data_IF_824074349286
#
_entry.id   IF_824074349286
#
_cell.length_a   1.000
_cell.length_b   1.000
_cell.length_c   1.000
_cell.angle_alpha   90.00
_cell.angle_beta   90.00
_cell.angle_gamma   90.00
#
_symmetry.space_group_name_H-M   'P 1'
#
loop_
_entity.id
_entity.type
_entity.pdbx_description
1 polymer ?
#
# COMPACT_ATOMS: atom_id res chain seq x y z
N UNK A 1 23.40 2.11 19.04
CA UNK A 1 22.94 1.37 17.83
C UNK A 1 22.66 0.02 18.00
N UNK A 2 21.39 -0.30 18.52
CA UNK A 2 21.10 -1.43 18.21
C UNK A 2 19.12 -1.30 17.86
N UNK A 3 18.52 -2.37 17.14
CA UNK A 3 17.34 -2.27 16.79
C UNK A 3 16.21 -1.82 15.70
N UNK A 4 17.23 -2.45 14.78
CA UNK A 4 16.28 -2.31 13.46
C UNK A 4 15.52 -3.92 13.06
N UNK A 5 16.27 -4.33 13.50
CA UNK A 5 15.96 -5.94 13.39
C UNK A 5 14.82 -6.81 13.87
N UNK A 6 14.57 -6.41 15.25
CA UNK A 6 13.47 -7.11 15.81
C UNK A 6 11.83 -7.17 15.80
N UNK A 7 11.87 -6.72 14.20
CA UNK A 7 10.00 -6.80 14.32
C UNK A 7 9.25 -7.83 14.02
N UNK A 8 10.05 -8.91 13.55
CA UNK A 8 9.26 -9.93 12.64
C UNK A 8 9.02 -11.34 14.08
N UNK A 9 9.07 -11.08 15.11
CA UNK A 9 8.63 -11.95 15.84
C UNK A 9 7.15 -12.69 15.82
N UNK A 10 6.30 -13.51 15.08
CA UNK A 10 4.71 -13.55 15.34
C UNK A 10 5.02 -14.01 16.73
N UNK A 11 4.14 -13.18 17.36
CA UNK A 11 3.66 -12.83 18.73
C UNK A 11 2.22 -13.87 18.46
N UNK A 12 2.29 -15.39 19.12
CA UNK A 12 1.00 -16.00 19.10
C UNK A 12 0.06 -14.90 20.21
N UNK A 13 -0.50 -14.01 20.07
CA UNK A 13 -1.88 -13.18 20.70
C UNK A 13 -2.80 -13.95 21.02
N UNK A 14 -3.25 -14.43 22.15
CA UNK A 14 -4.88 -14.86 22.81
C UNK A 14 -5.79 -13.48 22.07
N UNK A 15 -7.02 -14.72 21.60
CA UNK A 15 -8.52 -13.62 21.44
C UNK A 15 -9.22 -12.69 22.17
N UNK A 16 -8.54 -12.59 23.31
CA UNK A 16 -8.61 -11.58 24.81
C UNK A 16 -7.94 -10.36 24.39
N UNK A 17 -6.64 -10.25 24.20
CA UNK A 17 -5.80 -9.93 23.79
C UNK A 17 -5.97 -8.87 22.56
N UNK A 18 -6.22 -9.62 21.77
CA UNK A 18 -7.01 -9.25 19.72
C UNK A 18 -8.22 -8.11 20.14
N UNK A 19 -8.78 -8.53 20.82
CA UNK A 19 -10.33 -7.88 21.24
C UNK A 19 -9.72 -6.66 21.65
N UNK A 20 -8.73 -6.33 22.86
CA UNK A 20 -8.34 -5.69 23.77
C UNK A 20 -7.78 -4.21 22.68
N UNK A 21 -7.13 -5.03 21.83
CA UNK A 21 -6.17 -4.06 21.19
C UNK A 21 -7.28 -3.51 20.06
N UNK A 22 -8.06 -4.16 19.44
CA UNK A 22 -9.25 -3.56 18.73
C UNK A 22 -9.83 -2.58 19.02
N UNK A 23 -10.03 -2.72 20.74
CA UNK A 23 -11.13 -1.26 21.24
C UNK A 23 -10.52 -0.64 21.60
N UNK A 24 -9.37 -0.77 22.15
CA UNK A 24 -8.27 0.47 23.18
C UNK A 24 -7.62 1.29 22.50
N UNK A 25 -6.78 0.78 21.22
CA UNK A 25 -5.86 0.96 20.67
C UNK A 25 -6.31 1.34 18.74
N UNK A 26 -7.06 0.38 18.25
CA UNK A 26 -7.22 0.38 16.84
C UNK A 26 -8.23 1.30 16.31
N UNK A 27 -9.56 0.77 17.13
CA UNK A 27 -10.79 1.97 17.39
C UNK A 27 -10.86 3.53 17.47
N UNK A 28 -10.08 3.62 18.57
CA UNK A 28 -9.98 5.54 18.54
C UNK A 28 -8.88 5.88 17.34
N UNK A 29 -7.58 5.17 16.75
CA UNK A 29 -7.08 5.55 15.85
C UNK A 29 -7.49 5.39 14.35
N UNK A 30 -8.65 4.96 14.19
CA UNK A 30 -10.03 4.97 13.14
C UNK A 30 -10.94 6.04 13.23
N UNK A 31 -11.03 6.55 14.70
CA UNK A 31 -12.07 7.31 14.55
C UNK A 31 -11.35 8.82 14.09
N UNK A 32 -10.49 9.29 14.93
CA UNK A 32 -9.40 10.47 14.90
C UNK A 32 -9.11 10.40 13.19
N UNK A 33 -8.87 9.60 12.42
CA UNK A 33 -8.48 9.62 11.31
C UNK A 33 -9.56 9.86 10.38
N UNK A 34 -10.53 9.30 10.69
CA UNK A 34 -12.09 9.33 10.10
C UNK A 34 -12.07 11.14 9.85
N UNK A 35 -12.52 11.38 11.09
CA UNK A 35 -12.55 13.00 11.63
C UNK A 35 -11.64 13.82 10.94
N UNK A 36 -10.41 13.81 10.80
CA UNK A 36 -9.46 14.46 9.95
C UNK A 36 -9.63 14.57 8.27
N UNK A 37 -10.08 13.52 8.05
CA UNK A 37 -11.14 13.39 6.54
C UNK A 37 -11.71 13.75 6.11
N UNK A 38 -13.21 13.53 7.14
CA UNK A 38 -14.48 14.55 7.02
C UNK A 38 -14.46 16.16 6.93
N UNK A 39 -13.33 16.44 8.06
CA UNK A 39 -12.74 17.76 7.73
C UNK A 39 -12.21 18.56 6.78
N UNK A 40 -11.87 18.09 6.12
CA UNK A 40 -10.78 18.27 4.72
C UNK A 40 -11.63 18.31 3.55
N UNK A 41 -11.23 19.46 3.27
CA UNK A 41 -12.37 20.42 1.75
C UNK A 41 -11.47 21.18 1.33
N UNK A 42 -11.16 20.70 0.11
CA UNK A 42 -12.01 19.66 -1.13
C UNK A 42 -11.06 18.64 -0.95
N UNK A 43 -12.47 16.92 -0.80
CA UNK A 43 -11.85 15.78 -0.15
C UNK A 43 -10.26 15.19 -1.45
N UNK A 44 -9.30 15.01 -0.37
CA UNK A 44 -8.40 14.36 -1.29
C UNK A 44 -8.55 13.05 -2.32
N UNK A 45 -8.03 13.19 -3.70
CA UNK A 45 -7.83 12.63 -4.42
C UNK A 45 -7.25 11.14 -3.69
N UNK A 46 -6.25 11.08 -3.49
CA UNK A 46 -5.47 10.07 -3.16
C UNK A 46 -5.96 9.64 -1.58
N UNK A 47 -6.71 8.87 -0.80
CA UNK A 47 -7.08 9.01 0.63
C UNK A 47 -5.70 8.20 0.83
N UNK A 48 -5.04 7.16 0.54
CA UNK A 48 -4.52 6.39 1.26
C UNK A 48 -2.88 7.65 2.09
N UNK A 49 -2.70 7.92 0.41
CA UNK A 49 -1.73 9.36 1.12
C UNK A 49 -1.80 10.08 1.98
N UNK A 50 -2.90 10.56 2.09
CA UNK A 50 -3.32 11.27 2.48
C UNK A 50 -3.22 10.93 4.36
N UNK A 51 -4.11 9.97 4.45
CA UNK A 51 -3.76 8.67 5.30
C UNK A 51 -2.77 8.48 6.30
N UNK A 52 -1.34 8.31 5.64
CA UNK A 52 -0.22 8.11 5.62
C UNK A 52 0.49 9.24 6.03
N UNK A 53 0.27 10.39 5.51
CA UNK A 53 0.58 11.63 5.89
C UNK A 53 0.29 12.44 7.02
N UNK A 54 -1.07 12.08 7.59
CA UNK A 54 -1.55 12.38 8.88
C UNK A 54 -0.90 11.44 9.98
N UNK A 55 -0.71 10.47 9.55
CA UNK A 55 -0.02 9.42 10.67
C UNK A 55 1.40 10.18 10.71
N UNK A 56 2.23 10.54 9.84
CA UNK A 56 3.78 10.41 9.79
C UNK A 56 3.43 11.60 11.01
N UNK A 57 2.70 12.83 10.18
CA UNK A 57 2.85 14.14 10.87
C UNK A 57 2.30 14.21 12.19
N UNK A 58 0.62 13.79 12.93
CA UNK A 58 0.01 13.71 14.12
C UNK A 58 1.47 12.85 15.05
N UNK A 59 2.23 12.05 14.50
CA UNK A 59 2.44 10.96 15.33
C UNK A 59 3.98 10.91 15.06
N UNK A 60 4.40 11.70 14.86
CA UNK A 60 6.17 11.67 14.57
C UNK A 60 6.27 10.28 13.83
N UNK A 61 6.20 9.87 13.11
CA UNK A 61 6.26 8.44 12.54
C UNK A 61 7.55 8.47 11.20
N UNK A 62 8.27 7.39 11.06
CA UNK A 62 9.31 7.46 10.09
C UNK A 62 8.27 7.99 8.62
N UNK A 63 8.62 8.26 7.41
CA UNK A 63 7.96 7.90 6.24
C UNK A 63 8.58 6.68 6.52
N UNK A 64 6.79 6.27 5.59
CA UNK A 64 7.06 5.04 5.02
C UNK A 64 7.97 4.18 4.11
N UNK A 65 8.46 3.40 3.82
CA UNK A 65 9.05 2.92 2.44
C UNK A 65 8.51 3.32 1.31
N UNK A 66 8.83 4.47 0.82
CA UNK A 66 7.86 4.23 -0.66
C UNK A 66 8.09 3.51 -1.92
N UNK A 67 7.51 2.67 -2.37
CA UNK A 67 7.68 1.87 -3.61
C UNK A 67 8.08 0.19 -2.98
N UNK A 68 7.28 -0.09 -1.96
CA UNK A 68 7.65 -1.76 -1.70
C UNK A 68 6.59 -2.71 -2.30
N UNK A 69 6.48 -2.02 -3.78
CA UNK A 69 5.83 -2.97 -5.11
C UNK A 69 7.13 -4.06 -5.41
N UNK A 70 7.16 -5.41 -4.17
CA UNK A 70 8.51 -6.59 -3.81
C UNK A 70 9.09 -6.72 -5.28
N UNK A 71 10.10 -7.09 -5.04
CA UNK A 71 11.02 -8.32 -6.61
C UNK A 71 9.64 -8.75 -7.68
N UNK A 72 8.54 -9.34 -6.96
CA UNK A 72 7.21 -9.97 -7.82
C UNK A 72 6.67 -8.48 -8.53
N UNK A 73 6.75 -7.74 -8.39
CA UNK A 73 6.42 -6.61 -9.16
C UNK A 73 7.31 -6.07 -10.85
N UNK A 74 8.59 -5.96 -10.17
CA UNK A 74 9.51 -5.62 -10.98
C UNK A 74 9.56 -7.28 -12.20
N UNK A 75 8.82 -8.22 -11.71
CA UNK A 75 8.56 -10.05 -12.67
C UNK A 75 7.91 -9.57 -13.16
N UNK A 76 6.23 -9.07 -12.53
CA UNK A 76 4.96 -8.94 -13.55
C UNK A 76 5.00 -7.87 -14.28
N UNK A 77 5.50 -6.36 -13.63
CA UNK A 77 5.75 -5.64 -15.23
C UNK A 77 6.77 -6.13 -16.39
N UNK A 78 8.45 -6.72 -16.15
CA UNK A 78 8.56 -7.24 -17.09
C UNK A 78 7.48 -8.12 -18.01
N UNK A 79 6.88 -9.26 -17.16
CA UNK A 79 5.95 -10.05 -18.36
C UNK A 79 4.95 -9.24 -18.68
N UNK A 80 4.60 -8.40 -18.50
CA UNK A 80 3.41 -7.47 -18.73
C UNK A 80 4.07 -6.96 -20.24
N UNK A 81 5.28 -6.18 -20.01
CA UNK A 81 6.29 -5.81 -21.41
C UNK A 81 6.37 -6.70 -22.24
N UNK A 82 6.56 -8.02 -22.15
CA UNK A 82 6.80 -8.86 -23.02
C UNK A 82 5.86 -9.28 -23.59
N UNK A 83 4.07 -9.43 -22.75
CA UNK A 83 2.89 -9.84 -23.38
C UNK A 83 2.66 -8.38 -24.53
N UNK A 84 3.21 -7.45 -23.84
CA UNK A 84 2.81 -6.00 -25.05
C UNK A 84 3.22 -6.43 -26.14
N UNK A 85 4.66 -6.77 -26.09
CA UNK A 85 5.65 -6.62 -27.98
C UNK A 85 4.87 -7.63 -28.52
N UNK A 86 4.86 -8.64 -27.91
CA UNK A 86 4.32 -9.92 -28.77
C UNK A 86 2.94 -9.53 -29.55
N UNK A 87 1.68 -8.98 -28.20
CA UNK A 87 0.53 -8.68 -29.02
C UNK A 87 1.13 -7.35 -30.00
N UNK A 88 1.60 -6.35 -29.95
CA UNK A 88 2.22 -5.66 -31.09
C UNK A 88 2.52 -5.75 -32.45
N UNK A 89 3.34 -7.24 -32.04
CA UNK A 89 3.96 -8.13 -33.50
C UNK A 89 2.86 -9.02 -33.59
N UNK A 90 2.09 -9.46 -33.11
CA UNK A 90 1.03 -10.18 -33.37
C UNK A 90 0.16 -9.12 -34.67
N UNK A 91 -0.32 -7.71 -33.78
CA UNK A 91 -1.11 -7.09 -34.52
C UNK A 91 -0.71 -6.40 -36.03
N UNK A 92 0.43 -6.33 -35.90
CA UNK A 92 1.50 -5.83 -36.98
C UNK A 92 1.67 -7.22 -38.11
N UNK A 93 1.55 -8.20 -37.69
CA UNK A 93 1.57 -9.55 -38.51
C UNK A 93 -0.31 -9.89 -39.28
N UNK A 94 -0.73 -9.60 -38.73
CA UNK A 94 -2.43 -9.52 -39.17
C UNK A 94 -2.72 -8.21 -39.55
N UNK A 95 -2.32 -7.21 -39.71
CA UNK A 95 -2.67 -6.11 -40.63
C UNK A 95 -1.66 -6.57 -41.36
N UNK A 96 -0.74 -7.12 -41.62
CA UNK A 96 0.28 -7.55 -42.63
C UNK A 96 -0.39 -8.49 -43.92
N UNK A 97 -1.00 -9.52 -42.79
CA UNK A 97 -1.94 -10.76 -43.97
C UNK A 97 -3.12 -10.54 -44.24
N UNK A 98 -4.15 -8.82 -44.36
CA UNK A 98 -5.26 -8.43 -44.20
C UNK A 98 -4.82 -7.51 -45.66
N UNK A 99 -4.01 -7.71 -46.06
CA UNK A 99 -3.83 -6.67 -47.51
C UNK A 99 -3.56 -7.87 -48.67
#
# INVERSE_FOLDING_TARGET
MANAEESNKVRVTTDKERTEFLRHDLRPLMEDLATVYWATSPPPEDIVAFLIETLIHDKGLPEPETGALSENFKLETSDVLKRIQILQKEAMLARDRSL
#
